data_IF_740553952356
#
_entry.id   IF_740553952356
#
_cell.length_a   1.000
_cell.length_b   1.000
_cell.length_c   1.000
_cell.angle_alpha   90.00
_cell.angle_beta   90.00
_cell.angle_gamma   90.00
#
_symmetry.space_group_name_H-M   'P 1'
#
loop_
_entity.id
_entity.type
_entity.pdbx_description
1 polymer ?
#
# COMPACT_ATOMS: atom_id res chain seq x y z
N UNK A 1 9.97 -3.48 17.55
CA UNK A 1 10.74 -3.50 16.59
C UNK A 1 10.62 -2.17 15.90
N UNK A 2 11.69 -2.06 15.03
CA UNK A 2 11.60 -0.69 14.11
C UNK A 2 10.93 -0.67 13.16
N UNK A 3 9.48 0.08 13.21
CA UNK A 3 9.27 0.19 12.07
C UNK A 3 9.27 0.94 10.80
N UNK A 4 9.35 0.51 9.64
CA UNK A 4 9.95 0.79 8.38
C UNK A 4 9.53 2.17 8.30
N UNK A 5 10.64 3.23 7.48
CA UNK A 5 10.28 4.32 7.23
C UNK A 5 9.30 4.17 5.74
N UNK A 6 8.99 5.66 5.15
CA UNK A 6 8.32 5.92 4.04
C UNK A 6 9.47 5.78 2.93
N UNK A 7 10.79 5.66 2.81
CA UNK A 7 11.33 5.88 2.09
C UNK A 7 12.15 4.17 1.68
N UNK A 8 12.38 3.73 2.95
CA UNK A 8 12.15 2.52 2.66
C UNK A 8 10.79 1.43 2.61
N UNK A 9 9.53 2.09 2.74
CA UNK A 9 8.56 1.26 1.82
C UNK A 9 8.74 1.42 0.57
N UNK A 10 8.93 2.94 0.16
CA UNK A 10 8.99 3.15 -1.11
C UNK A 10 10.08 1.96 -1.97
N UNK A 11 10.96 1.74 -1.39
CA UNK A 11 12.56 1.38 -2.11
C UNK A 11 12.04 -0.53 -1.70
N UNK A 12 10.77 -1.19 -1.52
CA UNK A 12 10.31 -2.63 -1.83
C UNK A 12 10.30 -2.53 -3.01
N UNK A 13 10.47 -3.69 -3.34
CA UNK A 13 10.27 -4.56 -4.49
C UNK A 13 8.46 -5.19 -4.30
N UNK A 14 8.20 -5.12 -5.34
CA UNK A 14 6.43 -5.57 -5.48
C UNK A 14 6.11 -6.91 -4.91
N UNK A 15 7.24 -7.77 -5.51
CA UNK A 15 7.30 -9.01 -4.81
C UNK A 15 7.74 -9.01 -3.35
N UNK A 16 8.50 -8.72 -2.38
CA UNK A 16 8.17 -8.05 -1.08
C UNK A 16 7.39 -7.20 -0.56
N UNK A 17 6.59 -6.67 -1.56
CA UNK A 17 5.43 -5.87 -1.05
C UNK A 17 4.20 -7.20 -0.93
N UNK A 18 4.43 -7.63 -1.96
CA UNK A 18 3.08 -8.96 -1.92
C UNK A 18 3.27 -10.22 -1.24
N UNK A 19 4.49 -10.29 -0.15
CA UNK A 19 4.51 -11.01 0.69
C UNK A 19 3.95 -10.65 1.69
N UNK A 20 3.60 -9.27 2.31
CA UNK A 20 3.11 -8.91 3.35
C UNK A 20 1.43 -9.62 3.72
N UNK A 21 1.22 -9.62 4.70
CA UNK A 21 -0.11 -10.50 5.11
C UNK A 21 -0.94 -9.36 5.48
N UNK A 22 -2.52 -9.28 5.15
CA UNK A 22 -3.30 -7.93 5.15
C UNK A 22 -3.04 -7.54 6.74
N UNK A 23 -2.88 -8.23 7.49
CA UNK A 23 -2.76 -7.42 8.76
C UNK A 23 -1.51 -6.71 9.11
N UNK A 24 0.05 -6.87 8.05
CA UNK A 24 0.98 -5.69 7.91
C UNK A 24 0.23 -4.92 7.25
N UNK A 25 -0.55 -4.53 6.38
CA UNK A 25 -1.30 -3.70 5.18
C UNK A 25 -1.92 -2.95 6.16
N UNK A 26 -2.39 -3.56 6.80
CA UNK A 26 -3.91 -2.83 8.06
C UNK A 26 -2.72 -1.45 9.49
N UNK A 27 -1.77 -2.37 9.20
CA UNK A 27 -0.61 -1.88 10.41
C UNK A 27 0.20 -0.49 9.42
N UNK A 28 0.13 -0.49 8.35
CA UNK A 28 0.64 0.64 8.33
C UNK A 28 0.23 2.06 8.50
N UNK A 29 0.77 2.97 8.93
CA UNK A 29 0.60 4.20 8.92
C UNK A 29 0.20 5.29 7.93
N UNK A 30 -0.16 6.31 7.72
CA UNK A 30 -0.53 7.32 6.77
C UNK A 30 0.44 7.59 6.06
N UNK A 31 1.87 8.16 6.87
CA UNK A 31 3.46 8.28 6.18
C UNK A 31 3.64 7.45 5.52
N UNK A 32 3.52 6.00 6.06
CA UNK A 32 4.54 4.81 5.32
C UNK A 32 3.69 4.62 4.09
N UNK A 33 1.90 4.62 4.04
CA UNK A 33 1.16 4.92 3.02
C UNK A 33 1.43 5.28 1.46
N UNK A 34 1.56 7.07 2.09
CA UNK A 34 2.06 7.82 1.34
C UNK A 34 3.67 7.91 0.81
N UNK A 35 4.25 6.95 1.54
CA UNK A 35 5.53 6.74 0.90
C UNK A 35 5.68 5.77 -0.02
N UNK A 36 3.98 4.98 -0.37
CA UNK A 36 4.59 3.52 -1.34
C UNK A 36 4.97 4.46 -2.83
N UNK A 37 5.28 3.87 -3.70
CA UNK A 37 5.28 4.05 -5.53
C UNK A 37 3.82 3.63 -6.16
N UNK A 38 3.44 4.38 -7.15
CA UNK A 38 2.69 4.07 -7.88
C UNK A 38 2.53 2.78 -8.51
N UNK A 39 3.79 2.11 -9.33
CA UNK A 39 3.88 0.87 -9.18
C UNK A 39 3.87 -0.16 -8.44
N UNK A 40 4.26 -0.07 -6.65
CA UNK A 40 3.83 -0.65 -5.58
C UNK A 40 2.18 -1.04 -5.64
N UNK A 41 1.61 0.38 -5.42
CA UNK A 41 -0.04 0.35 -5.46
C UNK A 41 -0.40 -0.47 -6.37
N UNK A 42 -0.35 -0.24 -7.83
CA UNK A 42 -1.19 -1.15 -8.44
C UNK A 42 -0.69 -2.34 -8.78
N UNK A 43 0.66 -2.50 -7.89
CA UNK A 43 1.20 -4.22 -7.82
C UNK A 43 -0.02 -4.92 -6.31
N UNK A 44 -0.23 -4.46 -5.47
CA UNK A 44 -0.93 -5.10 -4.41
C UNK A 44 -2.03 -5.53 -5.15
N UNK A 45 -2.32 -7.15 -4.36
CA UNK A 45 -3.29 -7.91 -5.00
C UNK A 45 -4.87 -7.49 -4.34
N UNK A 46 -5.76 -7.71 -4.56
CA UNK A 46 -7.17 -7.37 -4.22
C UNK A 46 -7.56 -7.71 -3.13
N UNK A 47 -7.04 -9.11 -2.37
CA UNK A 47 -6.91 -8.95 -0.83
C UNK A 47 -6.25 -7.81 0.07
N UNK A 48 -5.20 -7.49 -0.31
CA UNK A 48 -4.41 -6.42 0.20
C UNK A 48 -4.87 -5.27 0.32
N UNK A 49 -5.90 -4.87 -1.09
CA UNK A 49 -6.12 -3.79 -1.21
C UNK A 49 -7.35 -3.22 -0.20
N UNK A 50 -8.06 -4.74 -0.49
CA UNK A 50 -9.24 -4.71 0.68
C UNK A 50 -9.02 -5.16 2.24
N UNK A 51 -7.29 -5.41 2.77
CA UNK A 51 -7.03 -5.04 3.84
C UNK A 51 -6.85 -3.19 3.99
N UNK A 52 -6.61 -2.51 3.25
CA UNK A 52 -6.75 -1.18 3.93
C UNK A 52 -7.64 -0.36 4.65
N UNK A 53 -7.22 -0.13 6.14
CA UNK A 53 -8.62 0.41 6.77
C UNK A 53 -8.78 2.16 5.80
N UNK A 54 -9.83 2.66 6.48
CA UNK A 54 -10.38 3.94 6.16
C UNK A 54 -8.88 4.80 6.07
N UNK A 55 -8.22 4.67 7.25
CA UNK A 55 -7.20 5.76 7.42
C UNK A 55 -6.08 5.74 6.33
N UNK A 56 -5.45 4.48 5.89
CA UNK A 56 -4.28 4.26 5.12
C UNK A 56 -5.53 4.43 3.85
N UNK A 57 -6.51 4.27 3.40
CA UNK A 57 -7.13 4.42 1.93
C UNK A 57 -7.21 6.13 1.99
N UNK A 58 -7.22 7.18 3.35
CA UNK A 58 -7.48 8.45 3.31
C UNK A 58 -5.94 8.96 2.78
N UNK A 59 -5.23 8.71 3.64
CA UNK A 59 -3.59 8.47 3.18
C UNK A 59 -2.86 8.50 1.89
N UNK A 60 -3.38 7.58 1.09
CA UNK A 60 -2.92 7.46 -0.49
C UNK A 60 -3.21 9.16 -0.67
N UNK A 61 -1.92 9.31 -1.80
CA UNK A 61 -1.95 10.81 -2.53
C UNK A 61 -2.71 10.62 -3.56
N UNK A 62 -2.88 11.87 -4.39
CA UNK A 62 -3.85 12.10 -5.84
C UNK A 62 -3.03 10.85 -6.71
N UNK A 63 -1.62 11.21 -6.79
CA UNK A 63 -1.07 10.20 -8.00
C UNK A 63 -1.25 8.86 -7.65
N UNK A 64 -0.91 8.20 -6.49
CA UNK A 64 -1.39 7.21 -6.22
C UNK A 64 -2.64 6.38 -6.05
N UNK A 65 -3.96 7.23 -5.86
CA UNK A 65 -5.19 6.73 -6.59
C UNK A 65 -5.30 7.18 -7.97
N UNK A 66 -5.07 8.00 -8.68
CA UNK A 66 -4.97 8.03 -10.36
C UNK A 66 -4.18 6.85 -10.59
N UNK A 67 -2.93 6.05 -10.08
CA UNK A 67 -3.07 4.69 -10.54
C UNK A 67 -3.54 3.54 -10.01
N UNK A 68 -4.52 3.69 -9.47
CA UNK A 68 -5.24 2.35 -9.11
C UNK A 68 -6.00 1.77 -10.25
N UNK A 69 -5.78 0.23 -10.32
CA UNK A 69 -6.45 -0.24 -11.41
C UNK A 69 -7.77 -1.00 -11.05
N UNK A 70 -8.48 -1.48 -11.98
CA UNK A 70 -9.62 -2.32 -11.79
C UNK A 70 -9.35 -3.85 -11.13
N UNK A 71 -8.08 -3.73 -10.60
CA UNK A 71 -7.64 -5.12 -10.04
C UNK A 71 -7.62 -4.95 -8.43
N UNK A 72 -7.35 -3.45 -7.90
CA UNK A 72 -6.97 -3.17 -7.13
C UNK A 72 -8.59 -2.81 -6.20
N UNK A 73 -9.74 -2.00 -7.45
CA UNK A 73 -10.81 -2.09 -6.53
C UNK A 73 -11.97 -3.08 -6.74
N UNK A 74 -11.82 -3.93 -7.22
CA UNK A 74 -12.70 -5.07 -7.40
C UNK A 74 -12.47 -6.41 -6.18
N UNK A 75 -13.08 -5.71 -5.10
CA UNK A 75 -13.64 -6.31 -3.63
C UNK A 75 -14.96 -7.13 -3.62
#
# INVERSE_FOLDING_TARGET
AQALTATQIGGLTTTQLNAFQTTDIAALTATQVGGLTTTQVTALTTTQAGALTVTEAKALTTTQVNALTTTNVAV
#
